data_IF_405435815072
#
_entry.id   IF_405435815072
#
_cell.length_a   1.000
_cell.length_b   1.000
_cell.length_c   1.000
_cell.angle_alpha   90.00
_cell.angle_beta   90.00
_cell.angle_gamma   90.00
#
_symmetry.space_group_name_H-M   'P 1'
#
loop_
_entity.id
_entity.type
_entity.pdbx_description
1 polymer ?
#
# COMPACT_ATOMS: atom_id res chain seq x y z
N UNK A 1 -10.79 -7.58 13.47
CA UNK A 1 -11.07 -9.33 13.88
C UNK A 1 -12.32 -9.61 14.26
N UNK A 2 -13.21 -8.84 14.91
CA UNK A 2 -14.36 -9.13 15.13
C UNK A 2 -15.42 -9.59 13.94
N UNK A 3 -15.42 -8.24 13.80
CA UNK A 3 -15.98 -7.77 11.40
C UNK A 3 -15.43 -8.61 10.81
N UNK A 4 -14.33 -9.03 10.63
CA UNK A 4 -13.74 -10.15 9.62
C UNK A 4 -14.06 -11.44 10.12
N UNK A 5 -14.25 -12.36 11.42
CA UNK A 5 -14.36 -13.28 11.77
C UNK A 5 -16.55 -13.18 11.15
N UNK A 6 -16.87 -12.00 11.82
CA UNK A 6 -18.59 -12.22 11.15
C UNK A 6 -19.14 -12.02 9.98
N UNK A 7 -18.02 -11.22 9.06
CA UNK A 7 -18.52 -11.27 7.48
C UNK A 7 -17.26 -12.77 6.95
N UNK A 8 -16.83 -13.30 7.39
CA UNK A 8 -15.91 -14.35 6.95
C UNK A 8 -14.93 -13.95 5.85
N UNK A 9 -14.60 -12.70 6.31
CA UNK A 9 -13.21 -11.80 5.35
C UNK A 9 -11.94 -11.97 5.91
N UNK A 10 -11.14 -11.59 5.14
CA UNK A 10 -9.40 -11.39 5.81
C UNK A 10 -9.41 -10.38 5.83
N UNK A 11 -8.55 -9.70 6.52
CA UNK A 11 -7.95 -8.41 6.79
C UNK A 11 -6.42 -8.13 7.14
N UNK A 12 -6.24 -7.08 6.66
CA UNK A 12 -4.96 -6.19 6.81
C UNK A 12 -5.34 -5.20 7.65
N UNK A 13 -4.13 -5.74 8.57
CA UNK A 13 -4.29 -4.50 9.91
C UNK A 13 -2.94 -3.61 9.59
N UNK A 14 -2.91 -2.13 9.11
CA UNK A 14 -1.89 -1.50 8.70
C UNK A 14 -1.68 -0.70 9.86
N UNK A 15 -0.27 0.13 10.16
CA UNK A 15 -0.20 1.18 10.80
C UNK A 15 1.12 1.90 9.94
N UNK A 16 1.19 3.21 10.43
CA UNK A 16 2.49 3.87 9.58
C UNK A 16 3.54 3.98 10.91
N UNK A 17 4.49 4.23 10.71
CA UNK A 17 6.28 4.61 11.45
C UNK A 17 6.02 5.13 12.47
N UNK A 18 4.93 6.51 12.45
CA UNK A 18 4.63 6.83 13.67
C UNK A 18 4.19 5.91 14.85
N UNK A 19 3.22 4.87 14.61
CA UNK A 19 2.68 4.33 15.52
C UNK A 19 3.50 3.39 16.24
N UNK A 20 2.90 2.70 17.50
CA UNK A 20 4.29 1.73 18.33
C UNK A 20 3.36 0.30 18.09
N UNK A 21 4.74 -0.09 16.94
CA UNK A 21 4.43 -1.06 16.16
C UNK A 21 4.99 -2.34 17.28
N UNK A 22 5.43 -1.98 18.06
CA UNK A 22 5.49 -3.17 18.93
C UNK A 22 4.43 -3.72 19.87
N UNK A 23 3.79 -2.79 20.12
CA UNK A 23 2.69 -2.66 20.96
C UNK A 23 1.21 -3.14 20.15
N UNK A 24 1.15 -2.71 18.55
CA UNK A 24 0.25 -2.89 18.26
C UNK A 24 0.55 -4.45 17.65
N UNK A 25 1.94 -5.10 17.05
CA UNK A 25 1.78 -6.38 16.98
C UNK A 25 1.83 -7.23 18.19
N UNK A 26 2.07 -6.86 19.61
CA UNK A 26 1.43 -7.61 20.50
C UNK A 26 -0.11 -7.64 20.27
N UNK A 27 -0.94 -6.81 20.27
CA UNK A 27 -2.57 -6.93 20.52
C UNK A 27 -3.38 -7.44 18.87
N UNK A 28 -2.04 -7.97 17.59
CA UNK A 28 -2.57 -8.46 16.61
C UNK A 28 -2.20 -9.77 17.03
N UNK A 29 -1.34 -10.41 17.51
CA UNK A 29 -1.12 -11.66 17.92
C UNK A 29 -1.92 -12.05 19.29
N UNK A 30 -2.67 -11.77 20.07
CA UNK A 30 -3.48 -11.66 21.37
C UNK A 30 -4.82 -11.92 20.24
N UNK A 31 -5.25 -11.18 19.06
CA UNK A 31 -6.29 -11.24 18.54
C UNK A 31 -6.55 -12.23 17.50
N UNK A 32 -5.30 -12.62 16.78
CA UNK A 32 -5.24 -14.08 16.24
C UNK A 32 -5.32 -15.25 17.02
N UNK A 33 -4.89 -15.26 18.07
CA UNK A 33 -5.24 -16.33 18.98
C UNK A 33 -6.80 -16.92 19.43
N UNK A 34 -7.21 -15.30 19.76
CA UNK A 34 -9.14 -15.31 19.84
C UNK A 34 -9.95 -15.43 18.93
N UNK A 35 -9.32 -15.48 17.54
CA UNK A 35 -10.50 -15.44 16.27
C UNK A 35 -9.31 -16.31 15.40
N UNK A 36 -9.20 -17.65 15.70
CA UNK A 36 -8.17 -18.64 14.64
C UNK A 36 -8.66 -18.70 13.22
N UNK A 37 -9.88 -18.39 13.14
CA UNK A 37 -9.91 -18.34 11.75
C UNK A 37 -9.96 -17.14 11.14
N UNK A 38 -9.76 -16.24 11.70
CA UNK A 38 -9.08 -14.99 10.72
C UNK A 38 -8.15 -15.17 10.24
N UNK A 39 -7.86 -14.92 8.52
CA UNK A 39 -6.56 -14.93 8.05
C UNK A 39 -6.40 -13.15 8.06
N UNK A 40 -5.18 -12.90 8.87
CA UNK A 40 -4.85 -11.75 9.18
C UNK A 40 -3.46 -10.89 8.78
N UNK A 41 -3.48 -10.10 8.07
CA UNK A 41 -2.02 -9.47 7.70
C UNK A 41 -1.61 -8.39 8.38
N UNK A 42 -0.14 -8.06 9.13
CA UNK A 42 -0.04 -7.04 10.22
C UNK A 42 0.94 -6.54 8.84
N UNK A 43 0.45 -5.21 8.06
CA UNK A 43 1.10 -4.24 7.62
C UNK A 43 1.61 -2.98 7.70
N UNK A 44 3.48 -2.73 7.60
CA UNK A 44 3.73 -1.17 7.67
C UNK A 44 3.21 -0.55 6.65
N UNK A 45 2.70 0.43 6.66
CA UNK A 45 1.79 1.66 5.68
C UNK A 45 2.85 2.44 5.45
N UNK A 46 3.03 3.18 4.68
CA UNK A 46 4.38 4.13 3.95
C UNK A 46 5.44 4.43 5.26
N UNK A 47 6.01 3.62 5.09
CA UNK A 47 7.58 3.43 5.56
C UNK A 47 8.54 4.41 4.78
N UNK A 48 8.96 5.34 5.44
CA UNK A 48 9.77 6.30 4.90
C UNK A 48 10.84 6.23 4.77
N UNK A 49 11.65 5.11 5.59
CA UNK A 49 13.05 4.75 5.61
C UNK A 49 13.07 3.23 5.70
N UNK A 50 14.43 3.26 5.13
CA UNK A 50 14.58 1.67 4.91
C UNK A 50 14.40 0.98 7.01
N UNK A 51 15.10 2.17 8.27
CA UNK A 51 14.95 1.74 9.29
C UNK A 51 13.37 1.31 9.40
N UNK A 52 12.37 2.10 9.03
CA UNK A 52 10.94 1.38 9.26
C UNK A 52 10.76 0.27 9.03
N UNK A 53 11.00 0.02 7.63
CA UNK A 53 10.69 -1.51 7.38
C UNK A 53 11.68 -2.20 8.07
N UNK A 54 12.96 -2.02 8.59
CA UNK A 54 14.02 -2.81 9.73
C UNK A 54 13.19 -3.01 11.02
N UNK A 55 12.38 -1.75 11.55
CA UNK A 55 12.14 -2.27 12.81
C UNK A 55 10.29 -2.90 12.59
N UNK A 56 9.59 -2.76 11.47
CA UNK A 56 8.45 -3.74 11.43
C UNK A 56 8.73 -5.14 11.15
N UNK A 57 9.69 -5.57 10.47
CA UNK A 57 10.51 -6.63 10.50
C UNK A 57 10.57 -7.62 11.90
N UNK A 58 11.40 -6.57 12.54
CA UNK A 58 11.69 -6.94 14.02
C UNK A 58 10.51 -7.37 14.96
N UNK A 59 9.41 -6.39 14.91
CA UNK A 59 8.18 -6.27 15.34
C UNK A 59 7.45 -7.74 14.86
N UNK A 60 8.06 -8.17 13.46
CA UNK A 60 7.34 -9.63 12.83
C UNK A 60 6.27 -9.41 12.12
N UNK A 61 5.74 -8.15 11.55
CA UNK A 61 5.12 -7.63 10.57
C UNK A 61 4.99 -9.34 9.40
N UNK A 62 4.02 -9.15 8.74
CA UNK A 62 3.99 -9.66 7.71
C UNK A 62 4.02 -9.47 6.60
N UNK A 63 4.01 -7.85 6.11
CA UNK A 63 3.81 -6.87 5.41
C UNK A 63 4.22 -5.58 5.50
N UNK A 64 5.46 -5.12 4.50
CA UNK A 64 6.02 -3.86 4.77
C UNK A 64 5.92 -3.11 3.34
N UNK A 65 5.48 -1.85 3.76
CA UNK A 65 5.79 -0.94 2.40
C UNK A 65 7.19 0.15 2.60
N UNK A 66 8.13 0.02 1.88
CA UNK A 66 8.69 1.62 1.57
C UNK A 66 8.02 1.86 0.29
N UNK A 67 7.36 3.47 0.88
CA UNK A 67 7.18 4.76 0.12
C UNK A 67 8.57 5.71 -0.62
N UNK A 68 8.84 5.46 -1.84
CA UNK A 68 9.63 6.45 -2.18
C UNK A 68 9.43 7.37 -3.46
N UNK A 69 7.80 6.88 -3.48
CA UNK A 69 7.02 7.76 -4.72
C UNK A 69 7.47 9.14 -4.75
N UNK A 70 8.25 9.93 -4.24
CA UNK A 70 8.63 11.42 -4.37
C UNK A 70 9.90 11.46 -5.10
N UNK A 71 10.61 10.17 -5.09
CA UNK A 71 11.95 10.10 -5.70
C UNK A 71 11.74 9.94 -6.81
N UNK A 72 12.89 10.34 -7.80
CA UNK A 72 13.18 10.22 -9.05
C UNK A 72 12.88 8.12 -9.36
N UNK A 73 12.25 7.77 -10.49
CA UNK A 73 11.89 6.61 -10.61
C UNK A 73 13.59 5.64 -10.22
N UNK A 74 14.71 5.83 -10.68
CA UNK A 74 15.53 4.79 -10.41
C UNK A 74 16.18 5.31 -8.92
N UNK A 75 15.62 5.73 -8.27
CA UNK A 75 16.26 6.24 -6.72
C UNK A 75 15.09 5.29 -6.11
N UNK A 76 14.02 5.26 -6.54
CA UNK A 76 13.11 4.47 -5.86
C UNK A 76 12.86 3.29 -6.03
N UNK A 77 13.43 2.55 -7.17
CA UNK A 77 13.50 1.00 -7.71
C UNK A 77 15.27 0.85 -7.01
N UNK A 78 16.03 1.83 -6.58
CA UNK A 78 16.87 1.23 -5.67
C UNK A 78 16.61 0.71 -4.08
N UNK A 79 16.21 1.91 -4.07
CA UNK A 79 15.51 1.87 -2.72
C UNK A 79 14.77 0.65 -2.01
N UNK A 80 13.57 0.54 -2.82
CA UNK A 80 12.85 -0.53 -2.81
C UNK A 80 13.36 -1.85 -3.33
N UNK A 81 14.20 -2.04 -3.83
CA UNK A 81 15.14 -3.40 -3.98
C UNK A 81 15.73 -3.89 -2.60
N UNK A 82 15.88 -2.98 -2.13
CA UNK A 82 17.00 -3.39 -0.66
C UNK A 82 16.07 -3.60 0.44
N UNK A 83 15.01 -2.73 0.49
CA UNK A 83 13.63 -3.35 0.99
C UNK A 83 13.39 -4.78 1.41
N UNK A 84 13.04 -5.17 -0.36
CA UNK A 84 12.71 -6.48 -0.91
C UNK A 84 13.60 -7.70 -0.52
N UNK A 85 14.71 -7.21 -0.98
CA UNK A 85 16.18 -7.95 -0.43
C UNK A 85 15.66 -8.61 1.14
N UNK A 86 15.67 -7.24 1.96
CA UNK A 86 15.50 -7.60 3.49
C UNK A 86 14.34 -8.60 3.86
N UNK A 87 12.74 -8.03 3.50
CA UNK A 87 11.99 -9.04 3.57
C UNK A 87 11.82 -10.31 3.13
N UNK A 88 11.71 -10.33 2.49
CA UNK A 88 11.64 -11.68 1.47
C UNK A 88 12.80 -12.51 1.98
N UNK A 89 13.70 -12.10 2.54
CA UNK A 89 15.02 -13.20 3.13
C UNK A 89 14.39 -13.58 4.38
N UNK A 90 13.11 -13.43 5.23
CA UNK A 90 12.44 -13.81 6.25
C UNK A 90 11.16 -14.21 5.94
N UNK A 91 10.81 -13.95 4.49
CA UNK A 91 9.44 -14.39 4.07
C UNK A 91 8.00 -13.44 4.69
N UNK A 92 8.53 -12.23 4.25
CA UNK A 92 7.95 -10.91 4.63
C UNK A 92 7.29 -10.06 2.95
N UNK A 93 6.41 -10.34 2.44
CA UNK A 93 6.16 -9.27 1.43
C UNK A 93 6.15 -7.77 1.55
N UNK A 94 6.23 -6.99 0.17
CA UNK A 94 6.86 -6.20 -0.06
C UNK A 94 5.75 -5.18 -1.06
N UNK A 95 5.35 -4.37 -0.32
CA UNK A 95 4.48 -2.95 -1.52
C UNK A 95 5.45 -2.07 -1.36
N UNK A 96 5.05 -1.71 -2.61
CA UNK A 96 5.81 -0.02 -3.54
C UNK A 96 4.84 0.68 -3.83
N UNK A 97 4.96 1.94 -4.22
CA UNK A 97 4.34 3.07 -4.38
C UNK A 97 5.10 3.80 -5.70
N UNK A 98 4.20 3.42 -7.11
CA UNK A 98 4.56 4.28 -8.83
C UNK A 98 3.93 5.03 -8.89
N UNK A 99 4.17 6.49 -9.11
CA UNK A 99 3.36 7.46 -9.48
C UNK A 99 3.50 8.08 -8.02
N UNK A 100 2.77 9.24 -7.17
CA UNK A 100 2.68 9.77 -6.07
C UNK A 100 1.24 10.17 -5.65
N UNK A 101 0.33 9.41 -4.42
CA UNK A 101 -0.61 9.56 -3.84
C UNK A 101 -0.90 10.88 -2.83
N UNK A 102 -1.27 11.98 -3.79
CA UNK A 102 -0.77 12.87 -2.84
C UNK A 102 -2.03 13.12 -1.42
N UNK A 103 -2.10 14.39 -0.83
CA UNK A 103 -2.87 14.59 0.24
C UNK A 103 -4.45 15.35 -0.57
N UNK A 104 -5.35 14.87 -0.18
CA UNK A 104 -6.55 15.77 -0.26
C UNK A 104 -6.97 16.99 -0.12
N UNK A 105 -6.18 17.86 0.83
CA UNK A 105 -6.44 19.26 0.96
C UNK A 105 -5.46 20.24 -0.07
N UNK A 106 -4.65 19.63 -0.85
CA UNK A 106 -3.77 19.75 -2.01
C UNK A 106 -4.54 18.88 -3.11
N UNK A 107 -5.30 18.38 -3.42
CA UNK A 107 -6.23 17.45 -4.58
C UNK A 107 -6.48 18.18 -5.80
N UNK A 108 -7.17 19.38 -5.78
CA UNK A 108 -7.26 20.24 -7.03
C UNK A 108 -5.94 20.75 -7.94
N UNK A 109 -4.89 20.40 -7.21
CA UNK A 109 -3.50 20.92 -7.54
C UNK A 109 -2.41 19.71 -8.07
N UNK A 110 -2.95 19.06 -7.22
CA UNK A 110 -1.75 17.84 -7.66
C UNK A 110 -2.44 16.47 -8.17
N UNK A 111 -3.65 16.32 -8.27
CA UNK A 111 -4.17 14.80 -8.69
C UNK A 111 -3.73 14.75 -10.15
N UNK A 112 -3.39 15.15 -10.90
CA UNK A 112 -2.92 14.98 -12.25
C UNK A 112 -1.56 14.36 -12.47
N UNK A 113 -0.53 15.43 -11.71
CA UNK A 113 0.82 15.34 -11.51
C UNK A 113 1.06 14.36 -11.22
N UNK A 114 1.05 13.65 -10.29
CA UNK A 114 0.99 12.79 -9.47
C UNK A 114 0.49 11.04 -10.29
N UNK A 115 0.26 11.12 -11.51
CA UNK A 115 -0.34 9.68 -11.30
C UNK A 115 0.63 8.58 -11.74
N UNK A 116 0.45 7.49 -11.49
CA UNK A 116 1.32 6.51 -12.15
C UNK A 116 1.63 6.21 -13.89
N UNK A 117 2.65 6.33 -14.21
CA UNK A 117 3.50 6.31 -15.60
C UNK A 117 3.11 4.73 -15.88
N UNK A 118 2.11 4.01 -16.70
CA UNK A 118 2.07 3.09 -17.14
C UNK A 118 2.97 2.04 -17.83
N UNK A 119 3.92 3.14 -18.90
CA UNK A 119 4.58 2.60 -19.00
C UNK A 119 6.11 2.12 -18.40
N UNK A 120 6.05 2.50 -16.89
CA UNK A 120 7.04 2.29 -15.94
C UNK A 120 6.82 1.16 -15.02
N UNK A 121 5.00 0.94 -15.03
CA UNK A 121 4.89 0.28 -13.81
C UNK A 121 5.13 -1.37 -14.23
N UNK A 122 5.10 -2.22 -15.03
CA UNK A 122 5.71 -3.45 -15.39
C UNK A 122 7.21 -3.91 -15.13
N UNK A 123 7.49 -2.30 -15.35
CA UNK A 123 9.31 -2.08 -15.67
C UNK A 123 9.39 -2.47 -13.87
N UNK A 124 9.06 -1.57 -13.25
CA UNK A 124 9.18 -1.01 -11.55
C UNK A 124 9.38 -2.59 -10.86
N UNK A 125 7.65 -3.15 -11.38
CA UNK A 125 7.51 -4.67 -10.49
C UNK A 125 8.36 -5.54 -10.70
N UNK A 126 9.02 -5.50 -12.35
CA UNK A 126 10.06 -6.62 -12.96
C UNK A 126 11.74 -6.12 -11.72
N UNK A 127 11.89 -4.69 -12.04
CA UNK A 127 13.33 -4.23 -11.06
C UNK A 127 13.27 -4.70 -9.98
N UNK A 128 11.81 -4.49 -9.36
CA UNK A 128 12.12 -4.32 -8.22
C UNK A 128 11.92 -5.51 -7.57
N UNK A 129 11.04 -6.53 -8.06
CA UNK A 129 10.46 -7.51 -7.30
C UNK A 129 9.72 -7.64 -5.59
N UNK A 130 9.06 -6.39 -5.99
CA UNK A 130 7.60 -6.25 -4.74
C UNK A 130 6.64 -7.32 -5.07
N UNK A 131 5.68 -7.78 -4.30
CA UNK A 131 4.86 -8.36 -4.54
C UNK A 131 3.33 -7.58 -4.34
N UNK A 132 3.12 -6.36 -4.06
CA UNK A 132 1.99 -5.64 -4.70
C UNK A 132 2.56 -4.29 -4.93
N UNK A 133 1.55 -3.35 -5.88
CA UNK A 133 2.10 -2.22 -6.15
C UNK A 133 1.17 -1.09 -5.97
N UNK A 134 1.23 -0.27 -4.86
CA UNK A 134 0.39 0.97 -5.26
C UNK A 134 0.57 2.13 -6.23
N UNK A 135 -0.58 2.53 -6.42
CA UNK A 135 -0.79 2.94 -7.60
C UNK A 135 -1.66 4.08 -7.65
N UNK A 136 -1.10 5.38 -8.15
CA UNK A 136 -1.73 6.79 -8.16
C UNK A 136 -2.50 6.46 -9.24
N UNK A 137 -3.84 6.91 -8.76
CA UNK A 137 -4.79 7.12 -10.06
C UNK A 137 -6.12 8.01 -10.02
N UNK A 138 -5.81 8.61 -9.10
CA UNK A 138 -6.37 9.68 -8.61
C UNK A 138 -7.51 10.24 -7.29
N UNK A 139 -6.83 9.04 -6.62
CA UNK A 139 -6.94 9.65 -4.91
C UNK A 139 -6.31 9.83 -4.31
N UNK A 140 -6.71 10.52 -3.32
CA UNK A 140 -5.37 11.05 -2.15
C UNK A 140 -5.87 11.05 -0.96
N UNK A 141 -4.72 11.14 -0.09
CA UNK A 141 -5.04 10.92 1.55
C UNK A 141 -5.67 11.52 2.40
N UNK A 142 -6.39 11.64 3.60
CA UNK A 142 -7.61 12.19 4.15
C UNK A 142 -8.50 12.89 3.68
N UNK A 143 -8.96 14.01 4.01
CA UNK A 143 -10.32 14.74 3.63
C UNK A 143 -9.98 15.64 2.21
N UNK A 144 -10.40 15.71 1.43
CA UNK A 144 -10.46 16.02 0.09
C UNK A 144 -10.74 17.64 0.17
N UNK A 145 -10.70 18.58 -0.55
CA UNK A 145 -10.97 19.82 -1.34
C UNK A 145 -11.11 19.63 -2.51
N UNK A 146 -12.38 19.22 -2.88
CA UNK A 146 -13.03 19.10 -3.91
C UNK A 146 -13.53 17.36 -4.14
N UNK A 147 -14.03 16.83 -5.36
CA UNK A 147 -14.66 16.12 -5.63
C UNK A 147 -14.00 14.70 -6.17
N UNK A 148 -13.48 13.79 -5.32
CA UNK A 148 -12.38 12.74 -5.89
C UNK A 148 -12.98 12.43 -7.33
N UNK A 149 -11.68 11.88 -8.46
CA UNK A 149 -11.99 11.73 -9.26
C UNK A 149 -11.11 10.45 -10.10
N UNK A 150 -11.33 8.80 -9.69
CA UNK A 150 -10.57 8.04 -10.08
C UNK A 150 -10.66 7.90 -11.86
N UNK A 151 -9.25 7.65 -12.12
CA UNK A 151 -9.20 7.44 -13.56
C UNK A 151 -8.56 5.44 -13.75
N UNK A 152 -9.98 5.19 -14.09
CA UNK A 152 -10.64 3.70 -13.85
C UNK A 152 -9.72 3.26 -15.68
N UNK A 153 -9.53 4.34 -16.79
CA UNK A 153 -9.45 3.29 -17.98
C UNK A 153 -7.61 3.66 -17.05
N UNK A 154 -6.93 4.06 -16.60
CA UNK A 154 -5.47 3.89 -16.08
C UNK A 154 -5.86 2.89 -14.97
N UNK A 155 -6.24 3.10 -13.92
CA UNK A 155 -6.54 1.81 -13.37
C UNK A 155 -6.96 0.38 -14.19
N UNK A 156 -7.38 0.19 -15.06
CA UNK A 156 -7.71 -1.11 -15.84
C UNK A 156 -6.58 -1.19 -17.00
N UNK A 157 -5.90 -0.23 -17.58
CA UNK A 157 -4.48 -0.46 -18.29
C UNK A 157 -3.41 -0.93 -17.01
N UNK A 158 -3.15 -0.71 -16.06
CA UNK A 158 -2.28 -0.18 -15.54
C UNK A 158 -2.36 -2.29 -14.89
N UNK A 159 -3.69 -2.89 -14.35
CA UNK A 159 -4.47 -3.64 -13.88
C UNK A 159 -4.11 -5.05 -15.58
N UNK A 160 -3.99 -4.86 -16.41
CA UNK A 160 -3.42 -6.00 -17.29
C UNK A 160 -2.00 -6.01 -17.57
N UNK A 161 -1.44 -4.52 -17.25
CA UNK A 161 0.02 -4.82 -17.32
C UNK A 161 0.96 -5.22 -16.90
N UNK A 162 0.61 -5.35 -14.87
CA UNK A 162 1.53 -5.20 -13.78
C UNK A 162 0.95 -6.51 -13.25
N UNK A 163 2.08 -7.43 -13.32
CA UNK A 163 1.89 -8.77 -12.85
C UNK A 163 1.40 -9.36 -11.16
N UNK A 164 1.71 -8.08 -10.68
CA UNK A 164 0.96 -7.96 -9.11
C UNK A 164 -0.15 -7.53 -8.73
N UNK A 165 -0.70 -7.76 -7.87
CA UNK A 165 -1.57 -7.28 -7.10
C UNK A 165 -2.00 -5.83 -6.99
N UNK A 166 -2.85 -4.95 -7.42
CA UNK A 166 -2.69 -3.01 -7.02
C UNK A 166 -2.89 -3.13 -6.15
N UNK A 167 -2.94 -1.93 -5.10
CA UNK A 167 -3.20 -1.12 -4.49
C UNK A 167 -3.63 -0.17 -4.44
N UNK A 168 -5.12 0.32 -3.68
CA UNK A 168 -5.37 1.35 -3.98
C UNK A 168 -5.01 2.37 -2.34
N UNK A 169 -4.42 3.22 -2.51
CA UNK A 169 -4.12 4.42 -1.56
C UNK A 169 -5.51 5.09 -1.46
N UNK A 170 -5.31 6.11 -0.42
CA UNK A 170 -6.79 7.34 -0.68
C UNK A 170 -8.10 7.06 -0.58
N UNK A 171 -8.47 5.85 -0.63
CA UNK A 171 -9.77 5.30 -0.68
C UNK A 171 -10.59 6.04 0.45
N UNK A 172 -10.08 6.01 1.50
CA UNK A 172 -11.08 7.01 2.45
C UNK A 172 -12.25 8.12 1.76
N UNK A 173 -13.04 8.66 2.02
CA UNK A 173 -14.24 9.85 1.24
C UNK A 173 -14.04 9.67 -0.07
N UNK A 174 -13.99 8.96 -0.96
CA UNK A 174 -13.90 8.42 -2.38
C UNK A 174 -15.01 8.57 -2.80
N UNK A 175 -15.87 7.34 -2.17
CA UNK A 175 -16.93 7.22 -2.11
C UNK A 175 -17.64 5.67 -2.47
N UNK A 176 -18.79 4.90 -2.28
CA UNK A 176 -18.53 3.48 -2.07
C UNK A 176 -19.06 2.96 -3.35
N UNK A 177 -19.52 3.76 -4.23
CA UNK A 177 -19.52 3.21 -5.77
C UNK A 177 -18.29 2.94 -6.22
N UNK A 178 -17.62 4.64 -6.35
CA UNK A 178 -16.38 4.29 -7.04
C UNK A 178 -15.33 3.36 -6.38
N UNK A 179 -15.46 3.00 -5.00
CA UNK A 179 -14.55 1.92 -4.71
C UNK A 179 -14.91 0.32 -5.08
N UNK A 180 -16.51 0.18 -5.17
CA UNK A 180 -16.27 -1.07 -5.54
C UNK A 180 -16.44 -1.14 -7.24
N UNK A 181 -16.47 -0.19 -7.98
CA UNK A 181 -16.26 0.12 -9.58
C UNK A 181 -14.45 -0.74 -9.54
N UNK A 182 -13.65 0.29 -8.18
CA UNK A 182 -12.19 0.01 -8.82
C UNK A 182 -11.73 -1.68 -8.40
N UNK A 183 -12.77 -2.19 -7.72
CA UNK A 183 -12.11 -3.41 -7.35
C UNK A 183 -12.78 -4.72 -8.48
N UNK A 184 -13.68 -4.38 -9.40
CA UNK A 184 -14.21 -5.22 -10.23
C UNK A 184 -13.57 -5.04 -11.82
#
# INVERSE_FOLDING_TARGET
>A
FAAASEMKAPVIIACTPYVQMEELAMAVRMYEKKYPEVTAALHLDHGKEYEDVQRALRCGFTSVMLDKSTLPYGENVKAVKEAVRAAHAVGVTVEAELGHVGKGAEYEETRDSGLTRKEEAAGFVKETGVDCLAVAVGTSHGVYRGTPHLNFELLSELSREVSVPLVLHGGSNTGEEKLKKAIT
#
